data_IF_754731794462
#
_entry.id   IF_754731794462
#
_cell.length_a   1.000
_cell.length_b   1.000
_cell.length_c   1.000
_cell.angle_alpha   90.00
_cell.angle_beta   90.00
_cell.angle_gamma   90.00
#
_symmetry.space_group_name_H-M   'P 1'
#
loop_
_entity.id
_entity.type
_entity.pdbx_description
1 polymer ?
#
# COMPACT_ATOMS: atom_id res chain seq x y z
N UNK A 1 -18.68 -31.89 -28.91
CA UNK A 1 -18.72 -30.39 -28.71
C UNK A 1 -17.62 -29.55 -27.97
N UNK A 2 -16.69 -28.87 -28.11
CA UNK A 2 -15.82 -28.43 -27.90
C UNK A 2 -16.23 -27.26 -26.99
N UNK A 3 -15.59 -27.92 -25.55
CA UNK A 3 -15.88 -27.03 -24.46
C UNK A 3 -14.73 -26.01 -24.64
N UNK A 4 -15.45 -24.50 -24.82
CA UNK A 4 -14.98 -23.48 -24.63
C UNK A 4 -14.56 -22.71 -23.23
N UNK A 5 -13.25 -23.33 -22.46
CA UNK A 5 -12.59 -22.76 -21.45
C UNK A 5 -13.02 -21.45 -21.90
N UNK A 6 -13.72 -20.61 -20.47
CA UNK A 6 -12.87 -19.43 -20.24
C UNK A 6 -11.36 -19.11 -20.42
N UNK A 7 -11.05 -17.82 -21.24
CA UNK A 7 -9.64 -17.43 -21.78
C UNK A 7 -9.77 -16.45 -20.71
N UNK A 8 -9.73 -16.30 -19.91
CA UNK A 8 -9.25 -15.29 -18.55
C UNK A 8 -7.91 -15.15 -17.85
N UNK A 9 -6.37 -15.62 -18.09
CA UNK A 9 -5.38 -15.25 -17.63
C UNK A 9 -4.59 -15.07 -18.59
N UNK A 10 -4.84 -13.23 -19.16
CA UNK A 10 -3.72 -12.84 -20.39
C UNK A 10 -2.85 -12.07 -20.05
N UNK A 11 -1.71 -12.35 -19.80
CA UNK A 11 -0.58 -11.37 -19.14
C UNK A 11 -1.00 -9.73 -20.18
N UNK A 12 -1.25 -8.75 -20.13
CA UNK A 12 -0.90 -7.66 -20.32
C UNK A 12 0.28 -6.88 -21.14
N UNK A 13 0.28 -6.34 -22.15
CA UNK A 13 1.46 -5.37 -22.82
C UNK A 13 1.14 -3.96 -22.76
N UNK A 14 1.22 -3.38 -22.03
CA UNK A 14 1.70 -1.59 -22.23
C UNK A 14 2.30 -1.12 -22.91
N UNK A 15 1.74 -0.52 -24.29
CA UNK A 15 2.78 0.28 -24.82
C UNK A 15 2.39 1.88 -24.46
N UNK A 16 3.83 1.78 -23.52
CA UNK A 16 3.71 3.82 -23.13
C UNK A 16 4.61 4.53 -23.98
N UNK A 17 3.87 5.54 -24.51
CA UNK A 17 4.48 6.73 -25.24
C UNK A 17 4.51 7.85 -24.40
N UNK A 18 6.12 8.34 -23.66
CA UNK A 18 6.11 9.14 -23.05
C UNK A 18 5.49 10.59 -23.56
N UNK A 19 5.27 11.51 -22.00
CA UNK A 19 4.57 12.62 -23.20
C UNK A 19 6.13 13.73 -23.19
N UNK A 20 6.31 14.50 -24.56
CA UNK A 20 6.71 15.11 -24.63
C UNK A 20 6.73 17.07 -24.96
N UNK A 21 7.87 17.41 -24.41
CA UNK A 21 8.79 17.35 -23.33
C UNK A 21 8.42 16.57 -22.50
N UNK A 22 9.76 15.71 -21.69
CA UNK A 22 9.11 15.23 -20.49
C UNK A 22 9.28 16.24 -18.99
N UNK A 23 8.30 16.44 -18.51
CA UNK A 23 8.19 17.48 -17.40
C UNK A 23 9.57 17.06 -16.45
N UNK A 24 10.32 18.61 -16.26
CA UNK A 24 11.80 18.26 -15.80
C UNK A 24 11.44 19.51 -14.53
N UNK A 25 12.76 19.44 -13.79
CA UNK A 25 12.80 19.96 -12.40
C UNK A 25 12.25 21.71 -12.74
N UNK A 26 12.74 22.20 -13.59
CA UNK A 26 12.67 23.50 -13.57
C UNK A 26 11.22 24.05 -14.05
N UNK A 27 10.33 23.09 -14.81
CA UNK A 27 9.16 23.08 -14.81
C UNK A 27 8.57 23.31 -13.58
N UNK A 28 9.07 23.32 -12.58
CA UNK A 28 8.06 23.05 -11.04
C UNK A 28 8.93 24.59 -10.39
N UNK A 29 8.72 25.81 -10.72
CA UNK A 29 8.93 26.79 -10.27
C UNK A 29 8.66 26.77 -8.81
N UNK A 30 9.78 27.18 -7.81
CA UNK A 30 9.25 27.34 -6.10
C UNK A 30 7.56 27.48 -6.02
N UNK A 31 6.86 28.81 -6.11
CA UNK A 31 5.95 29.58 -6.47
C UNK A 31 4.76 28.23 -6.68
N UNK A 32 5.18 27.84 -7.56
CA UNK A 32 3.71 26.44 -8.45
C UNK A 32 3.59 25.53 -7.32
N UNK A 33 5.45 24.92 -7.06
CA UNK A 33 5.12 23.65 -5.99
C UNK A 33 4.52 24.07 -4.61
N UNK A 34 4.88 25.28 -4.16
CA UNK A 34 4.57 25.57 -2.90
C UNK A 34 2.79 25.85 -2.85
N UNK A 35 2.55 26.20 -3.77
CA UNK A 35 1.18 26.29 -4.01
C UNK A 35 0.48 24.90 -4.27
N UNK A 36 0.81 24.27 -5.55
CA UNK A 36 0.28 22.78 -5.49
C UNK A 36 0.06 21.95 -3.80
N UNK A 37 0.95 22.17 -2.75
CA UNK A 37 0.82 21.28 -1.97
C UNK A 37 0.67 21.84 -0.58
N UNK A 38 0.14 22.94 -1.01
CA UNK A 38 -0.66 23.77 0.07
C UNK A 38 -1.49 23.15 0.78
N UNK A 39 -1.79 23.22 2.12
CA UNK A 39 -3.25 22.91 2.24
C UNK A 39 -2.92 21.19 2.11
N UNK A 40 -2.35 20.52 1.44
CA UNK A 40 -2.01 18.84 1.08
C UNK A 40 -2.00 18.14 2.52
N UNK A 41 -2.66 17.37 2.41
CA UNK A 41 -2.43 16.31 3.79
C UNK A 41 -1.68 15.42 3.87
N UNK A 42 -1.26 15.10 2.37
CA UNK A 42 -0.52 14.03 2.01
C UNK A 42 0.12 14.04 0.77
N UNK A 43 1.36 13.67 -0.03
CA UNK A 43 2.07 13.73 -1.19
C UNK A 43 1.97 12.08 -2.03
N UNK A 44 1.35 11.92 -2.76
CA UNK A 44 1.67 10.56 -3.22
C UNK A 44 2.73 10.94 -4.55
N UNK A 45 3.61 9.73 -4.38
CA UNK A 45 4.67 9.97 -5.64
C UNK A 45 4.49 8.24 -6.51
N UNK A 46 4.50 8.14 -7.25
CA UNK A 46 5.19 6.97 -7.96
C UNK A 46 7.14 7.25 -8.25
N UNK A 47 7.72 5.94 -8.80
CA UNK A 47 9.24 6.85 -8.86
C UNK A 47 8.74 7.05 -10.83
N UNK A 48 8.12 7.66 -11.20
CA UNK A 48 8.24 8.17 -12.53
C UNK A 48 8.65 9.73 -12.41
N UNK A 49 9.67 10.18 -13.12
CA UNK A 49 9.75 11.65 -13.07
C UNK A 49 10.95 11.84 -11.91
N UNK A 50 11.24 10.68 -11.20
CA UNK A 50 12.39 11.07 -10.12
C UNK A 50 12.94 12.17 -9.59
N UNK A 51 13.71 12.63 -10.67
CA UNK A 51 14.08 14.20 -10.31
C UNK A 51 13.14 15.21 -10.08
N UNK A 52 11.87 15.22 -10.82
CA UNK A 52 10.68 16.13 -10.12
C UNK A 52 10.27 15.89 -8.97
N UNK A 53 9.57 14.58 -9.01
CA UNK A 53 9.50 13.73 -7.62
C UNK A 53 10.00 14.08 -7.02
N UNK A 54 11.45 14.10 -6.83
CA UNK A 54 12.31 13.76 -5.25
C UNK A 54 12.04 15.78 -5.05
N UNK A 55 12.48 16.69 -5.81
CA UNK A 55 11.82 18.29 -5.51
C UNK A 55 10.85 18.55 -4.65
N UNK A 56 9.25 17.92 -5.26
CA UNK A 56 8.70 17.31 -4.14
C UNK A 56 8.30 17.19 -3.26
N UNK A 57 8.86 15.36 -3.06
CA UNK A 57 8.96 15.06 -1.43
C UNK A 57 9.90 15.76 -0.84
N UNK A 58 11.34 16.71 -1.04
CA UNK A 58 11.84 17.45 -0.28
C UNK A 58 11.21 18.44 0.26
N UNK A 59 10.20 19.23 -0.53
CA UNK A 59 9.17 20.32 0.18
C UNK A 59 8.41 19.59 1.08
N UNK A 60 7.72 18.93 0.87
CA UNK A 60 6.58 17.91 1.47
C UNK A 60 7.13 17.87 2.51
N UNK A 61 8.25 17.12 2.72
CA UNK A 61 9.24 16.65 4.16
C UNK A 61 9.59 17.61 4.79
N UNK A 62 9.74 18.87 4.17
CA UNK A 62 10.37 20.54 4.94
C UNK A 62 8.85 21.20 5.96
N UNK A 63 8.09 20.74 5.28
CA UNK A 63 7.03 21.18 6.10
C UNK A 63 6.21 20.56 6.77
N UNK A 64 6.85 18.62 6.51
CA UNK A 64 6.26 17.72 7.72
C UNK A 64 5.30 17.23 6.84
N UNK A 65 4.94 17.56 5.59
CA UNK A 65 3.62 16.58 5.26
C UNK A 65 4.21 15.36 4.42
N UNK A 66 3.66 14.06 4.84
CA UNK A 66 4.06 12.76 5.18
C UNK A 66 3.85 12.13 3.37
N UNK A 67 4.77 11.84 3.05
CA UNK A 67 4.69 11.11 1.67
C UNK A 67 4.28 9.72 1.71
N UNK A 68 3.81 9.03 0.80
CA UNK A 68 3.60 7.75 0.37
C UNK A 68 4.11 7.75 -0.79
N UNK A 69 5.00 7.10 -0.97
CA UNK A 69 5.42 5.80 -2.31
C UNK A 69 4.73 4.94 -2.37
N UNK A 70 4.20 4.71 -3.72
CA UNK A 70 3.77 3.76 -4.53
C UNK A 70 5.52 3.02 -5.36
N UNK A 71 6.00 2.07 -4.90
CA UNK A 71 7.03 1.59 -5.30
C UNK A 71 6.62 -0.13 -5.66
N UNK A 72 6.69 0.17 -7.36
CA UNK A 72 6.48 -0.80 -8.11
C UNK A 72 7.40 -2.34 -8.39
N UNK A 73 8.76 -1.40 -8.53
CA UNK A 73 9.88 -2.09 -9.26
C UNK A 73 11.11 -0.77 -8.71
N UNK A 74 12.22 -1.46 -8.50
CA UNK A 74 13.49 -1.02 -8.20
C UNK A 74 13.76 -0.59 -9.62
N UNK A 75 14.26 1.06 -9.71
CA UNK A 75 14.51 1.90 -10.98
C UNK A 75 15.51 3.44 -10.30
N UNK A 76 15.97 3.72 -11.08
CA UNK A 76 16.78 4.79 -10.74
C UNK A 76 15.86 6.02 -9.87
N UNK A 77 16.61 6.96 -8.99
CA UNK A 77 16.29 7.79 -8.40
C UNK A 77 15.40 7.32 -6.97
N UNK A 78 15.10 6.10 -7.13
CA UNK A 78 13.80 5.49 -6.54
C UNK A 78 14.39 5.54 -4.43
N UNK A 79 15.41 5.09 -4.42
CA UNK A 79 16.11 4.84 -3.06
C UNK A 79 15.93 6.35 -2.59
N UNK A 80 16.12 7.35 -2.94
CA UNK A 80 16.12 9.28 -2.54
C UNK A 80 14.77 8.89 -2.15
N UNK A 81 13.58 8.92 -2.81
CA UNK A 81 12.83 9.32 -2.67
C UNK A 81 12.05 8.20 -1.56
N UNK A 82 12.39 6.71 -1.50
CA UNK A 82 11.96 5.99 -0.05
C UNK A 82 12.68 6.96 1.10
N UNK A 83 14.06 6.97 1.07
CA UNK A 83 14.72 7.84 2.21
C UNK A 83 13.93 9.12 2.73
N UNK A 84 12.79 9.69 2.02
CA UNK A 84 11.93 10.70 2.40
C UNK A 84 10.46 10.07 2.94
N UNK A 85 9.95 8.82 2.38
CA UNK A 85 8.62 8.48 2.93
C UNK A 85 8.21 8.23 4.21
N UNK A 86 7.25 8.32 4.15
CA UNK A 86 6.42 8.15 5.74
C UNK A 86 5.88 6.76 5.51
N UNK A 87 5.18 6.80 4.61
CA UNK A 87 4.66 5.14 4.19
C UNK A 87 4.92 5.04 2.72
N UNK A 88 4.92 3.15 2.75
CA UNK A 88 5.24 2.70 1.49
C UNK A 88 4.42 1.65 1.08
N UNK A 89 3.76 1.51 -0.10
CA UNK A 89 3.13 0.62 -0.84
C UNK A 89 3.97 0.21 -2.14
N UNK A 90 3.52 -1.31 -2.08
CA UNK A 90 4.32 -1.77 -2.93
C UNK A 90 4.11 -2.89 -3.69
N UNK A 91 4.07 -3.59 -4.58
CA UNK A 91 4.17 -5.07 -5.13
C UNK A 91 4.85 -6.05 -4.60
N UNK A 92 4.27 -7.17 -4.59
CA UNK A 92 4.55 -8.79 -3.95
C UNK A 92 6.16 -8.73 -4.44
N UNK A 93 7.15 -7.87 -5.45
CA UNK A 93 7.95 -8.66 -5.87
C UNK A 93 9.12 -7.72 -5.36
N UNK A 94 8.56 -6.06 -5.35
CA UNK A 94 9.23 -5.50 -4.80
C UNK A 94 10.07 -5.06 -3.57
N UNK A 95 10.00 -5.58 -2.13
CA UNK A 95 10.63 -5.85 -0.85
C UNK A 95 11.52 -6.58 -1.39
N UNK A 96 11.29 -7.82 -1.76
CA UNK A 96 12.71 -8.55 -1.71
C UNK A 96 13.68 -8.17 -3.00
N UNK A 97 13.23 -7.53 -3.72
CA UNK A 97 14.08 -6.84 -5.32
C UNK A 97 15.43 -5.76 -4.22
N UNK A 98 14.33 -5.25 -3.43
CA UNK A 98 15.54 -3.95 -2.76
C UNK A 98 15.92 -4.44 -2.15
N UNK A 99 15.66 -5.14 -1.25
CA UNK A 99 16.56 -5.38 0.67
C UNK A 99 17.31 -6.57 -0.01
N UNK A 100 17.04 -7.40 -0.70
CA UNK A 100 17.74 -9.24 -1.45
C UNK A 100 17.40 -10.07 0.32
N UNK A 101 16.44 -9.66 0.54
CA UNK A 101 16.23 -10.55 1.86
C UNK A 101 14.84 -12.14 1.23
N UNK A 102 15.16 -12.34 1.87
CA UNK A 102 14.85 -14.16 1.54
C UNK A 102 13.16 -14.39 1.47
N UNK A 103 12.58 -13.58 2.17
CA UNK A 103 11.13 -13.61 2.49
C UNK A 103 10.51 -12.14 2.34
N UNK A 104 9.41 -11.88 2.05
CA UNK A 104 8.01 -10.84 1.94
C UNK A 104 8.94 -10.49 3.51
N UNK A 105 8.23 -11.03 4.74
CA UNK A 105 8.23 -10.17 6.09
C UNK A 105 9.96 -10.27 6.24
N UNK A 106 10.51 -10.79 6.26
CA UNK A 106 12.13 -10.47 6.34
C UNK A 106 12.36 -9.30 5.53
N UNK A 107 11.94 -9.08 4.33
CA UNK A 107 12.15 -7.87 3.42
C UNK A 107 11.27 -6.88 4.38
N UNK A 108 10.28 -6.32 4.56
CA UNK A 108 9.65 -5.50 4.96
C UNK A 108 10.38 -5.13 6.55
N UNK A 109 10.94 -6.21 7.33
CA UNK A 109 11.61 -5.64 8.65
C UNK A 109 12.88 -5.12 8.06
N UNK A 110 13.73 -5.46 7.00
CA UNK A 110 14.78 -4.71 6.59
C UNK A 110 14.34 -3.23 5.89
N UNK A 111 13.05 -3.31 4.97
CA UNK A 111 12.89 -2.11 4.80
C UNK A 111 12.73 -1.10 6.04
N UNK A 112 12.15 -1.53 7.11
CA UNK A 112 12.09 -0.71 8.25
C UNK A 112 12.92 -0.41 9.03
N UNK A 113 14.20 -1.08 8.73
CA UNK A 113 15.39 -0.64 9.37
C UNK A 113 16.46 0.35 8.47
N UNK A 114 16.37 0.11 7.12
CA UNK A 114 17.03 0.74 6.07
C UNK A 114 16.08 2.27 6.22
N UNK A 115 14.82 2.85 6.66
CA UNK A 115 13.89 3.62 6.72
C UNK A 115 13.54 3.92 7.32
N UNK A 116 14.40 4.68 8.39
CA UNK A 116 13.33 5.12 9.63
C UNK A 116 12.51 6.03 10.31
N UNK A 117 11.94 6.76 8.92
CA UNK A 117 10.97 7.78 8.69
C UNK A 117 9.59 7.15 8.39
N UNK A 118 9.88 5.88 7.64
CA UNK A 118 8.67 4.76 7.25
C UNK A 118 7.82 4.70 8.27
N UNK A 119 6.49 4.29 8.32
CA UNK A 119 5.35 4.83 10.01
C UNK A 119 5.08 2.76 9.32
N UNK A 120 4.83 2.65 7.93
CA UNK A 120 4.48 1.46 7.71
C UNK A 120 4.70 1.27 6.37
N UNK A 121 4.72 -0.24 6.04
CA UNK A 121 4.79 -0.79 4.67
C UNK A 121 4.03 -2.02 4.38
N UNK A 122 2.87 -1.47 3.29
CA UNK A 122 2.00 -2.59 2.41
C UNK A 122 2.81 -3.27 1.50
N UNK A 123 2.48 -4.25 0.87
CA UNK A 123 3.10 -5.45 0.03
C UNK A 123 1.44 -5.84 -0.31
N UNK A 124 1.22 -5.58 -1.82
CA UNK A 124 0.01 -5.97 -2.36
C UNK A 124 0.54 -7.23 -3.25
N UNK A 125 -0.18 -8.23 -2.94
CA UNK A 125 -0.40 -10.29 -3.41
C UNK A 125 -1.42 -9.97 -4.06
N UNK A 126 -1.69 -9.65 -5.00
CA UNK A 126 -3.30 -9.77 -5.78
C UNK A 126 -4.74 -10.41 -5.20
N UNK A 127 -4.52 -11.54 -5.54
CA UNK A 127 -5.95 -12.44 -4.81
C UNK A 127 -5.92 -12.64 -3.48
N UNK A 128 -4.60 -13.05 -3.01
CA UNK A 128 -3.83 -13.37 -1.59
C UNK A 128 -4.23 -12.28 -0.60
N UNK A 129 -4.57 -10.90 -0.72
CA UNK A 129 -4.84 -9.51 -0.53
C UNK A 129 -3.44 -9.04 -0.41
N UNK A 130 -3.24 -8.75 0.78
CA UNK A 130 -1.82 -7.55 1.65
C UNK A 130 -1.40 -8.13 2.71
N UNK A 131 -0.03 -7.64 2.73
CA UNK A 131 0.48 -8.12 4.25
C UNK A 131 1.16 -6.14 4.68
N UNK A 132 1.28 -6.30 5.68
CA UNK A 132 1.72 -4.50 6.14
C UNK A 132 2.32 -5.31 7.48
N UNK A 133 3.70 -4.05 7.57
CA UNK A 133 4.41 -4.17 8.64
C UNK A 133 4.39 -3.01 8.89
N UNK A 134 3.78 -2.40 10.19
CA UNK A 134 3.45 -1.22 11.10
C UNK A 134 4.64 -1.28 12.06
N UNK A 135 5.40 0.14 12.14
CA UNK A 135 6.52 0.48 13.38
C UNK A 135 5.61 0.76 14.40
N UNK A 136 5.73 0.08 15.66
CA UNK A 136 5.54 0.41 17.00
C UNK A 136 6.26 1.77 17.66
N UNK A 137 5.79 2.36 18.38
CA UNK A 137 6.38 3.48 19.74
C UNK A 137 6.61 2.14 20.65
N UNK A 138 7.46 1.82 21.03
CA UNK A 138 8.57 0.88 22.19
C UNK A 138 8.14 1.94 23.68
N UNK A 139 7.46 2.04 24.30
CA UNK A 139 7.24 2.02 25.78
C UNK A 139 7.95 0.66 26.11
N UNK A 140 9.46 0.48 26.71
CA UNK A 140 9.71 -0.48 27.34
C UNK A 140 9.09 -1.61 27.57
N UNK A 141 8.35 -2.29 26.63
CA UNK A 141 8.30 -3.53 26.96
C UNK A 141 9.55 -4.90 26.74
N UNK A 142 9.65 -5.30 27.90
CA UNK A 142 10.73 -6.99 27.89
C UNK A 142 9.31 -7.97 27.38
N UNK A 143 9.56 -7.71 25.82
CA UNK A 143 8.68 -8.79 25.13
C UNK A 143 9.98 -9.36 24.47
N UNK A 144 10.18 -10.75 24.84
CA UNK A 144 10.36 -11.72 23.50
C UNK A 144 10.70 -11.44 21.88
N UNK A 145 11.53 -11.45 20.91
CA UNK A 145 11.48 -11.44 19.70
C UNK A 145 11.17 -12.71 19.14
N UNK A 146 9.97 -12.15 18.52
CA UNK A 146 9.58 -13.01 17.54
C UNK A 146 9.77 -13.29 15.99
N UNK A 147 10.36 -14.24 15.55
CA UNK A 147 10.39 -14.50 14.12
C UNK A 147 9.42 -14.34 13.47
N UNK A 148 9.79 -13.33 12.21
CA UNK A 148 8.73 -12.56 11.40
C UNK A 148 7.94 -13.50 10.28
N UNK A 149 8.94 -14.49 10.10
CA UNK A 149 8.03 -15.72 9.17
C UNK A 149 7.69 -16.26 9.62
N UNK A 150 7.81 -17.33 10.79
CA UNK A 150 6.70 -17.65 11.70
C UNK A 150 5.30 -16.90 12.11
N UNK A 151 5.62 -15.75 12.56
CA UNK A 151 4.21 -14.94 13.06
C UNK A 151 3.46 -14.86 11.98
N UNK A 152 3.67 -14.76 10.24
CA UNK A 152 3.18 -14.42 9.27
C UNK A 152 2.56 -15.36 8.91
N UNK A 153 3.00 -17.15 9.28
CA UNK A 153 2.61 -17.84 8.52
C UNK A 153 1.22 -18.57 9.46
N UNK A 154 1.60 -18.35 11.00
CA UNK A 154 0.41 -18.40 12.05
C UNK A 154 -1.16 -17.27 12.04
N UNK A 155 -0.49 -15.65 11.25
CA UNK A 155 -1.46 -15.02 11.04
C UNK A 155 -2.48 -15.43 10.46
N UNK A 156 -1.62 -16.05 8.85
CA UNK A 156 -2.71 -16.47 7.49
C UNK A 156 -3.31 -17.95 7.89
N UNK A 157 -2.76 -18.42 9.24
CA UNK A 157 -3.20 -19.84 9.24
C UNK A 157 -4.63 -19.53 10.33
N UNK A 158 -4.62 -18.02 11.31
CA UNK A 158 -6.01 -17.96 11.51
C UNK A 158 -6.97 -16.91 10.89
N UNK A 159 -6.44 -16.53 9.98
CA UNK A 159 -7.66 -15.80 8.81
C UNK A 159 -8.54 -16.89 8.48
N UNK A 160 -10.14 -15.61 8.73
CA UNK A 160 -11.35 -16.64 8.41
C UNK A 160 -11.37 -16.19 6.98
N UNK A 161 -10.71 -17.23 6.15
CA UNK A 161 -11.11 -17.61 4.63
C UNK A 161 -12.85 -18.11 4.07
N UNK A 162 -13.45 -18.05 4.90
CA UNK A 162 -14.87 -18.07 4.29
C UNK A 162 -15.77 -17.44 4.14
N UNK A 163 -15.28 -16.16 4.41
CA UNK A 163 -16.20 -14.68 3.92
C UNK A 163 -15.65 -14.51 2.62
N UNK A 164 -16.39 -13.75 1.53
CA UNK A 164 -16.24 -13.30 0.69
C UNK A 164 -15.38 -11.83 0.72
N UNK A 165 -16.20 -11.22 1.79
CA UNK A 165 -15.26 -10.12 2.02
C UNK A 165 -14.17 -9.78 2.62
N UNK A 166 -12.72 -8.32 2.27
CA UNK A 166 -12.17 -8.27 2.76
C UNK A 166 -11.79 -8.83 4.35
N UNK A 167 -10.75 -9.06 4.99
CA UNK A 167 -10.74 -8.99 6.52
C UNK A 167 -9.34 -8.70 6.65
N UNK A 168 -9.00 -8.54 8.13
CA UNK A 168 -7.58 -8.24 8.62
C UNK A 168 -7.46 -8.66 9.86
N UNK A 169 -6.00 -9.28 10.17
CA UNK A 169 -5.80 -9.92 11.26
C UNK A 169 -4.27 -9.34 11.37
N UNK A 170 -4.42 -8.93 12.82
CA UNK A 170 -2.97 -8.65 13.32
C UNK A 170 -2.74 -8.92 14.36
N UNK A 171 -0.85 -9.13 14.33
CA UNK A 171 -0.57 -9.38 15.78
C UNK A 171 -0.85 -8.47 16.59
N UNK A 172 -0.64 -8.41 18.24
CA UNK A 172 -0.42 -7.57 18.91
C UNK A 172 1.22 -6.66 18.65
N UNK A 173 1.73 -5.68 19.26
CA UNK A 173 3.23 -4.74 18.99
C UNK A 173 4.01 -6.03 20.01
N UNK A 174 4.66 -6.41 18.70
CA UNK A 174 6.28 -7.42 19.35
C UNK A 174 7.87 -7.08 18.78
N UNK A 175 8.48 -7.52 19.18
CA UNK A 175 9.64 -7.12 18.84
C UNK A 175 10.15 -8.35 17.45
N UNK A 176 10.20 -7.90 16.73
CA UNK A 176 10.17 -8.85 15.11
C UNK A 176 11.16 -8.73 14.49
N UNK A 177 11.76 -10.44 14.70
CA UNK A 177 13.02 -10.50 14.08
C UNK A 177 13.09 -11.20 13.23
N UNK A 178 13.90 -10.82 11.81
CA UNK A 178 14.03 -11.12 10.71
C UNK A 178 15.92 -11.86 10.65
N UNK A 179 15.98 -12.91 10.57
CA UNK A 179 17.76 -13.56 10.36
C UNK A 179 18.63 -13.13 9.60
N UNK A 180 19.68 -12.88 10.44
CA UNK A 180 20.65 -12.00 9.01
C UNK A 180 20.77 -10.70 8.98
N UNK A 181 18.92 -10.00 9.28
CA UNK A 181 18.87 -8.98 9.13
C UNK A 181 18.72 -7.96 10.50
N UNK A 182 17.80 -8.36 11.58
CA UNK A 182 17.66 -7.15 12.37
C UNK A 182 16.43 -7.22 12.81
N UNK A 183 16.16 -6.54 14.03
CA UNK A 183 14.68 -6.75 14.73
C UNK A 183 14.15 -5.13 14.78
N UNK A 184 12.53 -5.61 14.41
CA UNK A 184 11.92 -4.12 14.46
C UNK A 184 11.09 -4.49 15.86
N UNK A 185 10.54 -2.88 16.35
CA UNK A 185 9.31 -3.24 17.07
C UNK A 185 8.08 -3.18 16.48
N UNK A 186 7.28 -3.86 16.15
CA UNK A 186 5.94 -3.13 15.58
C UNK A 186 4.67 -4.28 15.23
N UNK A 187 3.21 -4.09 14.59
CA UNK A 187 2.61 -4.69 13.91
C UNK A 187 2.88 -5.74 13.05
N UNK A 188 2.09 -6.66 12.66
CA UNK A 188 1.90 -7.27 11.59
C UNK A 188 0.49 -7.53 11.69
N UNK A 189 0.09 -7.35 10.15
CA UNK A 189 -0.79 -7.66 9.37
C UNK A 189 -0.81 -8.30 8.04
N UNK A 190 -2.19 -8.91 7.74
CA UNK A 190 -1.99 -9.90 7.26
C UNK A 190 -3.64 -9.55 6.66
N UNK A 191 -4.18 -9.33 5.49
CA UNK A 191 -5.35 -8.77 4.68
C UNK A 191 -5.70 -9.93 3.39
N UNK A 192 -7.20 -9.97 3.60
CA UNK A 192 -7.25 -10.21 2.53
C UNK A 192 -8.07 -9.82 1.14
N UNK A 193 -7.62 -10.43 0.18
CA UNK A 193 -8.82 -9.17 -1.29
C UNK A 193 -10.23 -9.99 -0.82
N UNK A 194 -11.65 -9.83 -1.74
CA UNK A 194 -12.33 -9.97 -2.00
C UNK A 194 -12.36 -11.01 -2.59
N UNK A 195 -13.18 -12.29 -2.56
CA UNK A 195 -13.47 -13.45 -3.10
C UNK A 195 -14.95 -13.18 -4.26
N UNK A 196 -14.20 -12.08 -5.91
CA UNK A 196 -14.70 -12.02 -6.68
C UNK A 196 -15.16 -13.09 -7.58
N UNK A 197 -16.51 -13.30 -7.99
CA UNK A 197 -17.20 -14.61 -8.64
C UNK A 197 -16.54 -14.52 -10.24
N UNK A 198 -16.36 -15.23 -10.41
CA UNK A 198 -15.55 -15.21 -11.80
C UNK A 198 -16.83 -14.64 -12.99
N UNK A 199 -18.00 -14.35 -12.18
CA UNK A 199 -18.93 -13.86 -13.65
C UNK A 199 -18.51 -12.36 -13.37
N UNK A 200 -18.13 -11.94 -12.81
CA UNK A 200 -17.91 -10.20 -11.84
C UNK A 200 -16.58 -9.68 -12.63
N UNK A 201 -15.72 -10.58 -12.55
CA UNK A 201 -14.41 -10.58 -12.42
C UNK A 201 -14.43 -9.82 -13.91
N UNK A 202 -13.96 -8.48 -14.48
CA UNK A 202 -14.13 -7.97 -15.76
C UNK A 202 -12.45 -7.99 -15.93
N UNK A 203 -11.76 -6.91 -15.44
CA UNK A 203 -10.77 -6.34 -15.80
C UNK A 203 -9.53 -5.89 -14.62
N UNK A 204 -8.30 -6.85 -14.01
CA UNK A 204 -7.95 -6.01 -12.94
C UNK A 204 -6.49 -4.54 -13.23
N UNK A 205 -6.94 -4.04 -14.70
CA UNK A 205 -6.00 -3.31 -14.69
C UNK A 205 -6.11 -1.95 -13.71
N UNK A 206 -5.13 -1.55 -13.10
CA UNK A 206 -5.43 -0.31 -12.01
C UNK A 206 -6.08 -0.87 -10.37
N UNK A 207 -6.04 -2.30 -10.14
CA UNK A 207 -6.55 -2.90 -9.02
C UNK A 207 -5.69 -2.06 -7.53
N UNK A 208 -4.19 -2.04 -8.41
CA UNK A 208 -3.18 -1.59 -7.61
C UNK A 208 -3.00 0.08 -7.15
N UNK A 209 -3.61 0.83 -8.46
CA UNK A 209 -3.36 1.75 -8.12
C UNK A 209 -4.97 2.56 -7.41
N UNK A 210 -6.54 1.78 -7.42
CA UNK A 210 -7.55 1.82 -6.69
C UNK A 210 -7.21 1.22 -5.25
N UNK A 211 -6.08 0.03 -4.85
CA UNK A 211 -6.07 0.06 -3.17
C UNK A 211 -5.55 0.97 -3.42
N UNK A 212 -4.01 1.74 -3.61
CA UNK A 212 -3.43 2.47 -3.25
C UNK A 212 -4.32 3.83 -2.89
N UNK A 213 -5.41 4.39 -3.82
CA UNK A 213 -6.20 5.22 -3.59
C UNK A 213 -7.07 5.33 -2.07
N UNK A 214 -7.33 4.51 -1.93
CA UNK A 214 -8.17 3.57 -0.69
C UNK A 214 -7.22 3.98 0.15
N UNK A 215 -5.66 3.37 0.58
CA UNK A 215 -4.93 3.89 1.04
C UNK A 215 -4.61 5.18 1.70
N UNK A 216 -4.24 5.95 0.31
CA UNK A 216 -4.38 7.25 0.42
C UNK A 216 -6.02 7.83 1.53
N UNK A 217 -6.89 7.85 1.03
CA UNK A 217 -8.19 8.33 1.84
C UNK A 217 -8.39 7.49 3.46
N UNK A 218 -8.18 6.46 3.27
CA UNK A 218 -7.66 5.78 4.26
C UNK A 218 -6.83 6.58 5.79
N UNK A 219 -5.81 6.48 5.61
CA UNK A 219 -4.34 7.75 5.79
C UNK A 219 -5.28 9.22 6.16
N UNK A 220 -5.94 9.87 5.17
CA UNK A 220 -6.26 11.25 5.50
C UNK A 220 -7.92 11.27 6.11
N UNK A 221 -8.16 9.99 5.94
CA UNK A 221 -9.42 9.52 7.16
C UNK A 221 -9.32 9.48 8.53
N UNK A 222 -8.05 8.92 9.17
CA UNK A 222 -7.36 8.17 10.09
C UNK A 222 -7.68 7.00 10.54
N UNK A 223 -7.92 6.05 9.51
CA UNK A 223 -8.51 4.62 9.54
C UNK A 223 -7.50 4.12 10.25
N UNK A 224 -7.70 2.95 11.65
CA UNK A 224 -6.86 1.93 11.90
C UNK A 224 -6.12 0.84 10.84
N UNK A 225 -5.37 0.25 10.62
CA UNK A 225 -4.84 -0.24 9.73
C UNK A 225 -5.68 -1.98 9.63
N UNK A 226 -6.41 -1.89 10.65
CA UNK A 226 -7.68 -3.34 10.57
C UNK A 226 -9.08 -2.88 9.52
N UNK A 227 -8.95 -1.39 9.87
CA UNK A 227 -10.30 -0.85 8.57
C UNK A 227 -9.43 -0.70 7.87
N UNK A 228 -8.57 -0.06 7.44
CA UNK A 228 -7.65 0.35 6.25
C UNK A 228 -7.90 -0.68 5.11
N UNK A 229 -7.11 -2.16 5.31
CA UNK A 229 -6.42 -3.15 4.49
C UNK A 229 -7.69 -3.41 4.01
N UNK A 230 -8.71 -3.44 4.69
CA UNK A 230 -10.05 -4.27 4.43
C UNK A 230 -10.95 -3.22 3.01
N UNK A 231 -10.72 -2.14 3.99
CA UNK A 231 -11.16 -1.07 3.08
C UNK A 231 -10.69 -1.12 1.47
N UNK A 232 -9.08 -0.83 1.64
CA UNK A 232 -8.47 -0.74 0.23
C UNK A 232 -9.19 -2.24 -0.57
N UNK A 233 -8.90 -3.23 0.23
CA UNK A 233 -9.11 -4.41 -0.65
C UNK A 233 -10.29 -4.45 -1.59
N UNK A 234 -11.26 -3.81 -0.47
CA UNK A 234 -12.61 -3.52 -0.75
C UNK A 234 -13.13 -2.99 -2.37
N UNK A 235 -12.30 -2.16 -2.22
CA UNK A 235 -12.23 -0.36 -3.27
C UNK A 235 -10.97 -1.18 -4.67
N UNK A 236 -10.29 -2.41 -4.36
CA UNK A 236 -9.80 -2.55 -5.41
C UNK A 236 -10.52 -3.68 -6.44
N UNK A 237 -11.66 -4.33 -5.37
CA UNK A 237 -12.39 -5.33 -6.01
C UNK A 237 -13.45 -4.82 -6.64
N UNK A 238 -13.68 -3.56 -6.08
CA UNK A 238 -15.09 -2.74 -7.18
C UNK A 238 -14.74 -2.70 -8.23
N UNK A 239 -13.13 -1.83 -8.12
CA UNK A 239 -12.54 -1.85 -9.33
C UNK A 239 -12.57 -2.56 -10.63
N UNK A 240 -12.24 -4.11 -9.84
CA UNK A 240 -12.12 -5.40 -11.02
C UNK A 240 -13.58 -5.62 -11.75
N UNK A 241 -14.29 -5.38 -11.60
CA UNK A 241 -15.83 -5.66 -12.02
C UNK A 241 -16.53 -4.98 -12.98
N UNK A 242 -15.25 -3.62 -14.02
CA UNK A 242 -15.26 -2.91 -14.76
C UNK A 242 -14.25 -3.12 -16.14
N UNK A 243 -14.68 -2.56 -16.83
CA UNK A 243 -13.10 -2.78 -18.00
C UNK A 243 -12.45 -1.16 -17.63
N UNK A 244 -11.12 -0.77 -17.70
CA UNK A 244 -10.19 -0.06 -17.55
C UNK A 244 -10.13 0.44 -16.54
N UNK A 245 -8.90 1.24 -16.10
CA UNK A 245 -8.69 1.80 -14.38
C UNK A 245 -9.67 2.29 -13.90
N UNK A 246 -10.40 3.39 -14.49
CA UNK A 246 -10.80 4.46 -13.68
C UNK A 246 -12.64 4.10 -13.56
N UNK A 247 -13.14 3.56 -14.51
CA UNK A 247 -14.12 3.18 -14.72
C UNK A 247 -15.23 2.24 -13.64
N UNK A 248 -14.67 1.05 -13.08
CA UNK A 248 -15.18 0.76 -12.08
C UNK A 248 -14.70 1.02 -10.64
N UNK A 249 -14.60 2.85 -10.07
CA UNK A 249 -13.96 2.93 -9.13
C UNK A 249 -15.31 3.22 -8.60
N UNK A 250 -15.69 2.98 -7.07
CA UNK A 250 -16.57 3.07 -6.53
C UNK A 250 -16.58 4.45 -5.82
N UNK A 251 -17.79 5.35 -5.54
CA UNK A 251 -18.33 6.03 -4.74
C UNK A 251 -18.47 5.81 -3.61
N UNK A 252 -18.72 6.89 -2.46
CA UNK A 252 -18.51 6.54 -1.08
C UNK A 252 -20.18 6.29 -1.11
N UNK A 253 -21.11 6.21 -1.65
CA UNK A 253 -21.97 5.46 -1.60
C UNK A 253 -22.45 4.08 -2.60
N UNK A 254 -21.29 3.42 -2.20
CA UNK A 254 -21.26 1.79 -2.97
C UNK A 254 -21.80 1.03 -2.11
N UNK A 255 -22.48 0.33 -1.95
CA UNK A 255 -23.45 -0.86 -0.89
C UNK A 255 -22.12 -1.26 -0.22
N UNK A 256 -21.55 -1.87 -0.97
CA UNK A 256 -20.22 -3.02 -0.78
C UNK A 256 -19.04 -2.40 0.17
N UNK A 257 -18.88 -0.62 0.14
CA UNK A 257 -18.18 0.14 1.13
C UNK A 257 -18.91 0.50 2.39
N UNK A 258 -20.05 -0.17 2.80
CA UNK A 258 -21.31 0.56 3.98
C UNK A 258 -20.31 0.07 5.12
N UNK A 259 -20.20 -1.18 5.55
CA UNK A 259 -19.21 -1.65 6.46
C UNK A 259 -18.15 -1.25 6.57
N UNK A 260 -17.23 -0.67 5.94
CA UNK A 260 -16.16 0.12 6.32
C UNK A 260 -16.00 1.01 6.75
N UNK A 261 -17.35 1.76 6.42
CA UNK A 261 -17.47 3.42 6.13
C UNK A 261 -17.71 3.87 7.55
N UNK A 262 -18.88 3.09 8.18
CA UNK A 262 -19.60 3.36 9.66
C UNK A 262 -19.01 3.76 10.48
N UNK A 263 -17.68 4.11 10.80
CA UNK A 263 -16.79 4.64 11.46
C UNK A 263 -17.09 6.29 11.77
N UNK A 264 -17.11 6.74 10.28
CA UNK A 264 -17.48 8.37 10.83
C UNK A 264 -18.29 9.11 11.65
N UNK A 265 -18.77 7.78 12.29
CA UNK A 265 -20.03 8.22 13.34
C UNK A 265 -19.67 8.35 14.73
N UNK A 266 -18.33 8.04 14.86
CA UNK A 266 -17.81 7.87 15.97
C UNK A 266 -16.09 9.04 16.24
N UNK A 267 -15.96 9.61 15.39
CA UNK A 267 -14.86 10.39 15.81
C UNK A 267 -14.79 12.05 15.19
N UNK A 268 -16.12 12.58 15.58
CA UNK A 268 -15.96 14.23 15.12
C UNK A 268 -16.47 14.46 16.78
N UNK A 269 -14.80 14.41 17.15
CA UNK A 269 -14.72 15.18 18.50
C UNK A 269 -13.51 15.97 18.38
N UNK A 270 -13.31 16.82 18.26
CA UNK A 270 -12.41 17.90 18.08
C UNK A 270 -10.90 17.93 18.49
N UNK A 271 -10.36 18.53 17.13
CA UNK A 271 -9.04 19.09 17.06
C UNK A 271 -8.97 20.39 16.70
#
# INVERSE_FOLDING_TARGET
MASIRPFWWKSRTCIHTPGYPPMIPDDLSNSNLLTAINGARLVHLDGRLHETALLVAQEANCRGIPVLIDAERKMEGLDDLLSLSSYVVCSAKFPQAWTEAPSVPSALVSLLLRLPNVKFVVVTLGEEGCVMLERGVTEKVQSEETDVDDLIEILKLKRDGNGNSPTCISSGVAKLRADGIGVVSGRLFVGTAEKIPPGELVDTTGAGDAFIGAILYAVCANMPPEKMLPFAAQVAAIKCRALGARTGLPYLTDTRLESFLDFRAQGAATV
#
